data_IF_076407181208
#
_entry.id   IF_076407181208
#
_cell.length_a   1.000
_cell.length_b   1.000
_cell.length_c   1.000
_cell.angle_alpha   90.00
_cell.angle_beta   90.00
_cell.angle_gamma   90.00
#
_symmetry.space_group_name_H-M   'P 1'
#
loop_
_entity.id
_entity.type
_entity.pdbx_description
1 polymer ?
#
# COMPACT_ATOMS: atom_id res chain seq x y z
N UNK A 1 28.35 -1.54 -17.74
CA UNK A 1 26.67 -1.58 -17.80
C UNK A 1 26.44 -0.59 -16.68
N UNK A 2 26.06 1.07 -16.69
CA UNK A 2 25.99 1.93 -14.92
C UNK A 2 24.45 0.98 -14.87
N UNK A 3 24.94 0.84 -13.56
CA UNK A 3 23.69 -0.11 -13.20
C UNK A 3 22.78 1.19 -12.60
N UNK A 4 21.10 0.89 -12.36
CA UNK A 4 20.36 1.37 -12.73
C UNK A 4 20.11 2.14 -11.01
N UNK A 5 20.05 3.42 -10.68
CA UNK A 5 20.18 3.68 -9.04
C UNK A 5 19.20 3.93 -9.08
N UNK A 6 17.91 4.66 -9.40
CA UNK A 6 16.59 4.69 -9.11
C UNK A 6 15.35 4.05 -10.22
N UNK A 7 14.90 3.66 -9.50
CA UNK A 7 13.26 3.10 -9.78
C UNK A 7 11.79 4.23 -9.98
N UNK A 8 11.17 4.69 -10.45
CA UNK A 8 10.09 5.52 -10.21
C UNK A 8 8.44 4.44 -10.67
N UNK A 9 8.16 3.54 -10.20
CA UNK A 9 7.07 3.27 -10.27
C UNK A 9 5.92 3.97 -10.23
N UNK A 10 5.13 3.79 -10.97
CA UNK A 10 3.73 5.29 -11.40
C UNK A 10 2.68 3.78 -12.36
N UNK A 11 1.53 3.82 -11.12
CA UNK A 11 0.03 3.24 -11.33
C UNK A 11 -0.54 4.25 -12.29
N UNK A 12 -0.99 3.60 -13.39
CA UNK A 12 -1.97 4.34 -13.88
C UNK A 12 -3.13 3.38 -14.17
N UNK A 13 -4.18 4.27 -14.41
CA UNK A 13 -5.63 3.98 -14.09
C UNK A 13 -6.70 4.89 -15.20
N UNK A 14 -7.00 4.46 -16.28
CA UNK A 14 -7.74 5.65 -16.59
C UNK A 14 -7.42 7.48 -16.05
N UNK A 15 -6.20 7.65 -16.66
CA UNK A 15 -5.58 8.93 -16.63
C UNK A 15 -5.13 10.05 -17.78
N UNK A 16 -5.92 9.44 -19.03
CA UNK A 16 -5.22 9.73 -19.93
C UNK A 16 -5.48 11.30 -20.18
N UNK A 17 -6.12 12.32 -19.70
CA UNK A 17 -5.79 13.15 -19.66
C UNK A 17 -4.81 14.04 -18.99
N UNK A 18 -3.89 13.47 -17.83
CA UNK A 18 -3.09 13.95 -17.16
C UNK A 18 -1.77 13.48 -17.63
N UNK A 19 -1.82 12.34 -18.20
CA UNK A 19 -0.10 11.70 -18.73
C UNK A 19 0.81 12.91 -19.52
N UNK A 20 -0.02 13.32 -20.34
CA UNK A 20 0.80 14.39 -20.90
C UNK A 20 1.93 15.52 -20.05
N UNK A 21 0.93 16.08 -18.88
CA UNK A 21 1.59 17.07 -18.14
C UNK A 21 2.20 16.31 -17.27
N UNK A 22 2.33 14.88 -16.55
CA UNK A 22 3.08 14.33 -15.80
C UNK A 22 4.23 14.33 -16.57
N UNK A 23 4.13 13.56 -17.72
CA UNK A 23 5.71 13.61 -18.68
C UNK A 23 6.34 14.89 -18.62
N UNK A 24 5.77 16.24 -19.09
CA UNK A 24 6.56 17.07 -19.00
C UNK A 24 6.75 17.80 -17.47
N UNK A 25 6.37 17.04 -16.76
CA UNK A 25 7.30 17.41 -15.11
C UNK A 25 8.60 16.37 -14.75
N UNK A 26 7.91 14.80 -15.15
CA UNK A 26 8.37 13.91 -14.76
C UNK A 26 9.79 14.17 -15.18
N UNK A 27 9.87 13.88 -15.99
CA UNK A 27 11.30 13.41 -16.87
C UNK A 27 12.06 14.70 -16.80
N UNK A 28 11.94 16.03 -16.99
CA UNK A 28 13.13 16.88 -16.53
C UNK A 28 13.26 16.87 -14.87
N UNK A 29 12.44 16.82 -14.11
CA UNK A 29 12.73 16.46 -12.64
C UNK A 29 14.07 15.22 -11.97
N UNK A 30 13.68 14.01 -12.64
CA UNK A 30 14.28 12.74 -12.94
C UNK A 30 15.92 13.02 -13.46
N UNK A 31 15.40 14.19 -14.37
CA UNK A 31 16.97 14.51 -15.48
C UNK A 31 18.25 15.08 -14.54
N UNK A 32 17.19 15.80 -13.87
CA UNK A 32 17.71 16.62 -12.96
C UNK A 32 18.76 16.52 -11.74
N UNK A 33 18.48 15.15 -11.64
CA UNK A 33 18.77 14.50 -10.60
C UNK A 33 20.20 13.93 -10.44
N UNK A 34 20.49 13.63 -12.35
CA UNK A 34 22.14 13.46 -12.66
C UNK A 34 22.56 11.87 -12.32
N UNK A 35 21.71 11.28 -11.89
CA UNK A 35 21.84 9.40 -11.53
C UNK A 35 20.82 8.57 -12.56
N UNK A 36 21.74 7.43 -13.03
CA UNK A 36 20.71 6.53 -13.72
C UNK A 36 19.75 5.92 -13.45
N UNK A 37 18.19 6.32 -13.78
CA UNK A 37 17.20 5.89 -13.43
C UNK A 37 16.11 5.30 -14.39
N UNK A 38 15.36 4.94 -13.88
CA UNK A 38 14.38 4.21 -15.06
C UNK A 38 12.84 4.19 -14.62
N UNK A 39 11.95 4.10 -15.49
CA UNK A 39 10.29 4.76 -14.74
C UNK A 39 9.59 3.45 -15.34
N UNK A 40 8.79 2.76 -14.42
CA UNK A 40 8.26 1.95 -14.60
C UNK A 40 6.70 2.19 -14.85
N UNK A 41 6.16 2.36 -15.36
CA UNK A 41 4.62 2.59 -15.74
C UNK A 41 3.93 1.44 -15.50
N UNK A 42 2.77 0.99 -14.97
CA UNK A 42 2.10 -0.07 -14.72
C UNK A 42 0.49 0.17 -15.13
N UNK A 43 -0.01 0.09 -16.57
CA UNK A 43 -1.82 0.01 -16.78
C UNK A 43 -2.64 -0.84 -15.73
N UNK A 44 -3.22 -0.45 -14.88
CA UNK A 44 -3.74 -1.26 -14.31
C UNK A 44 -5.36 -1.30 -15.09
N UNK A 45 -5.36 -2.20 -16.58
CA UNK A 45 -6.21 -2.51 -17.02
C UNK A 45 -7.10 -1.07 -17.89
N UNK A 46 -6.77 0.27 -17.54
CA UNK A 46 -7.42 1.31 -18.31
C UNK A 46 -8.00 1.18 -19.37
N UNK A 47 -9.42 1.70 -19.41
CA UNK A 47 -10.49 1.70 -20.54
C UNK A 47 -10.40 2.74 -21.68
N UNK A 48 -9.72 3.95 -20.73
CA UNK A 48 -9.48 4.95 -21.93
C UNK A 48 -8.32 5.29 -22.86
N UNK A 49 -7.44 5.94 -23.52
CA UNK A 49 -6.43 6.11 -23.80
C UNK A 49 -5.37 5.81 -23.43
N UNK A 50 -5.03 5.49 -21.66
CA UNK A 50 -3.59 5.77 -21.94
C UNK A 50 -2.86 4.66 -21.75
N UNK A 51 -3.28 3.76 -22.22
CA UNK A 51 -2.76 2.17 -22.60
C UNK A 51 -1.73 2.85 -23.98
N UNK A 52 -2.31 3.31 -24.87
CA UNK A 52 -1.48 3.56 -25.94
C UNK A 52 -0.55 4.82 -25.88
N UNK A 53 -1.45 6.01 -25.15
CA UNK A 53 -0.40 7.08 -24.76
C UNK A 53 0.97 6.55 -23.92
N UNK A 54 0.80 5.70 -23.27
CA UNK A 54 2.15 5.18 -22.71
C UNK A 54 3.25 4.11 -23.73
N UNK A 55 2.48 3.68 -25.22
CA UNK A 55 3.05 2.77 -25.60
C UNK A 55 3.95 4.40 -26.02
N UNK A 56 3.43 4.92 -26.67
CA UNK A 56 4.11 6.19 -27.58
C UNK A 56 5.06 6.69 -26.76
N UNK A 57 4.38 6.81 -25.57
CA UNK A 57 5.99 7.48 -24.63
C UNK A 57 7.11 6.52 -23.92
N UNK A 58 6.73 5.13 -24.49
CA UNK A 58 7.79 4.16 -24.68
C UNK A 58 8.92 4.20 -25.58
N UNK A 59 8.26 4.37 -26.72
CA UNK A 59 8.90 4.85 -28.40
C UNK A 59 9.68 5.60 -28.17
N UNK A 60 8.86 7.13 -27.18
CA UNK A 60 9.70 8.46 -27.38
C UNK A 60 11.06 8.39 -26.58
N UNK A 61 10.94 7.72 -25.06
CA UNK A 61 12.55 7.59 -24.33
C UNK A 61 12.37 6.06 -24.16
N UNK A 62 12.87 5.12 -24.89
CA UNK A 62 13.09 3.65 -24.35
C UNK A 62 13.88 3.37 -23.66
N UNK A 63 15.31 4.40 -23.65
CA UNK A 63 16.45 4.53 -22.60
C UNK A 63 15.56 4.22 -21.30
N UNK A 64 14.79 4.87 -20.69
CA UNK A 64 14.33 5.14 -19.50
C UNK A 64 12.97 4.79 -19.05
N UNK A 65 12.24 4.64 -19.69
CA UNK A 65 10.79 3.88 -19.54
C UNK A 65 10.80 2.47 -20.05
N UNK A 66 10.36 2.29 -18.74
CA UNK A 66 9.24 0.42 -19.33
C UNK A 66 7.81 1.08 -18.70
N UNK A 67 6.97 0.10 -19.32
CA UNK A 67 5.50 -0.19 -19.16
C UNK A 67 5.21 -1.66 -19.14
N UNK A 68 4.36 -2.20 -18.22
CA UNK A 68 3.74 -3.09 -17.44
C UNK A 68 2.17 -2.96 -18.10
N UNK A 69 1.58 -3.69 -19.16
CA UNK A 69 0.05 -3.47 -19.49
C UNK A 69 -0.39 -4.72 -18.82
N UNK A 70 -1.67 -4.45 -17.87
CA UNK A 70 -2.37 -5.36 -17.39
C UNK A 70 -3.61 -5.71 -18.27
N UNK A 71 -4.15 -6.83 -18.20
CA UNK A 71 -5.53 -7.57 -19.00
C UNK A 71 -6.62 -6.86 -18.32
N UNK A 72 -6.57 -6.21 -17.36
CA UNK A 72 -7.90 -5.76 -16.74
C UNK A 72 -7.73 -5.03 -15.13
N UNK A 73 -8.20 -4.54 -14.66
CA UNK A 73 -8.00 -3.39 -13.39
C UNK A 73 -7.77 -4.59 -11.80
N UNK A 74 -6.78 -4.85 -11.36
CA UNK A 74 -6.58 -5.05 -10.52
C UNK A 74 -6.40 -4.45 -9.26
N UNK A 75 -6.11 -3.24 -8.78
CA UNK A 75 -6.02 -2.26 -8.07
C UNK A 75 -4.40 -1.76 -8.05
N UNK A 76 -4.49 -0.31 -7.33
CA UNK A 76 -3.63 0.41 -7.35
C UNK A 76 -2.45 -0.10 -7.01
N UNK A 77 -2.66 -0.94 -5.87
CA UNK A 77 -1.19 -2.37 -5.02
C UNK A 77 -1.31 -3.42 -5.95
N UNK A 78 -1.70 -3.91 -6.64
CA UNK A 78 -1.27 -4.69 -7.64
C UNK A 78 -0.42 -4.29 -8.29
N UNK A 79 -0.74 -3.25 -8.90
CA UNK A 79 0.12 -2.30 -10.03
C UNK A 79 1.75 -2.11 -9.80
N UNK A 80 1.80 -1.65 -8.60
CA UNK A 80 2.55 -0.90 -7.85
C UNK A 80 3.62 -2.39 -7.43
N UNK A 81 2.73 -3.52 -6.77
CA UNK A 81 3.83 -4.85 -6.61
C UNK A 81 4.57 -5.74 -8.42
N UNK A 82 3.62 -5.47 -9.42
CA UNK A 82 3.75 -5.75 -10.62
C UNK A 82 5.63 -4.75 -11.13
N UNK A 83 5.29 -3.83 -10.82
CA UNK A 83 6.10 -2.97 -10.81
C UNK A 83 7.49 -3.25 -10.18
N UNK A 84 7.27 -3.10 -9.13
CA UNK A 84 8.41 -3.90 -7.81
C UNK A 84 9.00 -5.11 -8.48
N UNK A 85 8.35 -6.27 -8.61
CA UNK A 85 8.93 -6.91 -9.46
C UNK A 85 9.73 -7.06 -10.35
N UNK A 86 9.17 -5.98 -11.13
CA UNK A 86 10.84 -5.88 -12.35
C UNK A 86 11.37 -4.72 -12.71
N UNK A 87 11.57 -3.97 -11.43
CA UNK A 87 12.53 -2.77 -11.27
C UNK A 87 13.67 -3.31 -10.73
N UNK A 88 14.45 -2.02 -11.04
CA UNK A 88 16.22 -2.84 -11.35
C UNK A 88 16.94 -1.97 -10.11
N UNK A 89 16.32 -0.71 -10.37
CA UNK A 89 17.24 0.53 -8.74
C UNK A 89 17.66 0.03 -7.52
N UNK A 90 18.37 0.40 -6.95
CA UNK A 90 18.85 0.69 -5.41
C UNK A 90 17.82 0.98 -4.88
N UNK A 91 17.49 2.35 -5.48
CA UNK A 91 15.93 3.07 -4.59
C UNK A 91 15.44 2.97 -5.30
N UNK A 92 14.07 2.76 -5.01
CA UNK A 92 12.77 2.41 -5.48
C UNK A 92 11.62 3.28 -4.96
N UNK A 93 11.26 4.72 -5.97
CA UNK A 93 10.36 5.33 -5.14
C UNK A 93 8.78 5.03 -6.08
N UNK A 94 7.68 5.16 -5.24
CA UNK A 94 6.24 5.22 -6.12
C UNK A 94 5.75 6.55 -6.12
N UNK A 95 4.87 7.15 -6.98
CA UNK A 95 4.59 8.13 -7.43
C UNK A 95 3.25 7.71 -8.12
N UNK A 96 2.02 8.88 -7.42
CA UNK A 96 0.98 8.61 -8.31
C UNK A 96 0.57 9.32 -9.70
N UNK A 97 -0.23 8.58 -10.40
CA UNK A 97 -0.46 9.52 -12.20
C UNK A 97 -0.63 10.96 -12.25
N UNK A 98 -1.88 11.03 -10.92
CA UNK A 98 -2.86 12.07 -10.92
C UNK A 98 -2.11 13.53 -10.27
N UNK A 99 -0.57 13.40 -10.01
CA UNK A 99 0.10 15.00 -10.18
C UNK A 99 0.02 15.95 -9.33
N UNK A 100 -0.88 14.62 -8.00
CA UNK A 100 -1.16 15.60 -6.46
C UNK A 100 -0.34 15.80 -5.68
N UNK A 101 0.92 14.74 -6.10
CA UNK A 101 2.22 14.93 -5.57
C UNK A 101 3.33 15.01 -7.15
N UNK A 102 4.02 16.76 -6.85
CA UNK A 102 5.06 17.20 -7.68
C UNK A 102 6.08 16.04 -7.54
N UNK A 103 6.50 15.56 -8.63
CA UNK A 103 7.52 14.50 -9.40
C UNK A 103 8.77 15.27 -9.14
N UNK A 104 9.11 16.57 -8.61
CA UNK A 104 10.07 17.11 -8.07
C UNK A 104 10.63 17.11 -6.58
N UNK A 105 9.61 16.46 -5.97
CA UNK A 105 9.55 15.61 -4.76
C UNK A 105 10.45 14.56 -4.23
N UNK A 106 10.75 14.00 -5.49
CA UNK A 106 11.37 12.91 -5.40
C UNK A 106 13.31 13.20 -5.21
N UNK A 107 13.76 14.19 -5.51
CA UNK A 107 15.01 14.28 -4.79
C UNK A 107 15.17 14.62 -3.49
N UNK A 108 14.02 15.02 -2.50
CA UNK A 108 14.16 14.90 -1.59
C UNK A 108 13.82 13.86 -0.93
N UNK A 109 13.36 13.19 -1.27
CA UNK A 109 12.97 11.59 -0.99
C UNK A 109 14.79 10.58 -0.79
N UNK A 110 15.06 10.98 -1.81
CA UNK A 110 16.54 10.29 -2.24
C UNK A 110 17.47 10.75 -1.43
N UNK A 111 17.84 11.96 -1.70
CA UNK A 111 18.55 12.88 -0.57
C UNK A 111 18.20 12.10 1.25
N UNK A 112 16.92 11.94 1.12
CA UNK A 112 17.03 11.26 2.59
C UNK A 112 17.19 9.64 2.90
N UNK A 113 17.20 8.75 1.59
CA UNK A 113 17.86 7.38 2.26
C UNK A 113 19.54 7.46 1.51
N UNK A 114 20.17 8.86 0.96
CA UNK A 114 21.11 9.36 1.42
C UNK A 114 21.95 9.49 2.59
N UNK A 115 20.97 9.91 3.49
CA UNK A 115 21.47 9.80 4.92
C UNK A 115 21.60 8.29 5.64
N UNK A 116 20.69 7.61 4.66
CA UNK A 116 20.76 5.87 5.78
C UNK A 116 19.64 5.87 6.40
N UNK A 117 18.42 6.31 5.95
CA UNK A 117 17.34 5.73 5.93
C UNK A 117 16.28 4.54 4.73
N UNK A 118 16.04 3.48 5.10
CA UNK A 118 15.38 2.75 4.07
C UNK A 118 13.96 2.69 3.84
N UNK A 119 13.43 3.47 4.11
CA UNK A 119 12.10 3.82 3.70
C UNK A 119 11.89 5.13 4.49
N UNK A 120 11.06 6.07 3.18
CA UNK A 120 10.73 7.57 3.28
C UNK A 120 9.26 7.43 3.02
N UNK A 121 8.55 7.88 4.18
CA UNK A 121 6.89 8.18 4.03
C UNK A 121 6.98 10.18 3.97
N UNK A 122 5.50 10.25 3.49
CA UNK A 122 5.56 11.49 2.78
C UNK A 122 4.15 11.98 4.13
N UNK A 123 4.07 12.85 3.99
CA UNK A 123 3.30 13.45 4.65
C UNK A 123 2.77 14.90 3.95
N UNK A 124 1.89 14.94 3.60
CA UNK A 124 0.94 16.17 2.85
C UNK A 124 1.16 17.36 3.68
N UNK A 125 0.94 18.43 3.42
CA UNK A 125 1.40 19.71 3.84
C UNK A 125 0.12 20.72 4.31
N UNK A 126 -0.84 20.24 3.28
CA UNK A 126 -1.90 21.14 3.40
C UNK A 126 -3.46 20.23 3.59
N UNK A 127 -3.98 19.64 4.84
CA UNK A 127 -4.84 18.69 4.54
C UNK A 127 -6.05 19.91 5.76
N UNK A 128 -7.19 20.22 4.46
CA UNK A 128 -7.97 20.90 5.49
C UNK A 128 -9.24 19.44 6.01
N UNK A 129 -8.90 19.61 6.71
CA UNK A 129 -10.19 18.62 7.57
C UNK A 129 -10.71 19.45 8.48
N UNK A 130 -12.12 18.72 8.57
CA UNK A 130 -12.90 19.49 9.70
C UNK A 130 -12.12 18.73 11.21
N UNK A 131 -12.63 19.90 11.63
CA UNK A 131 -12.09 19.54 13.26
C UNK A 131 -12.77 18.16 14.03
N UNK A 132 -13.83 17.83 13.79
CA UNK A 132 -14.62 16.44 13.68
C UNK A 132 -13.80 15.34 13.08
N UNK A 133 -13.91 15.52 12.01
CA UNK A 133 -12.64 14.62 11.08
C UNK A 133 -11.02 14.33 11.61
N UNK A 134 -10.89 15.57 11.73
CA UNK A 134 -9.39 15.41 12.48
C UNK A 134 -9.37 14.38 13.89
N UNK A 135 -10.29 14.96 14.75
CA UNK A 135 -10.08 14.37 16.05
C UNK A 135 -10.49 12.28 16.05
N UNK A 136 -11.68 11.93 15.37
CA UNK A 136 -11.87 10.87 14.96
C UNK A 136 -10.90 10.07 14.23
N UNK A 137 -9.82 10.82 13.44
CA UNK A 137 -8.85 10.00 12.23
C UNK A 137 -8.14 10.21 13.39
N UNK A 138 -7.36 10.93 14.37
CA UNK A 138 -6.85 10.70 15.31
C UNK A 138 -6.92 9.70 16.37
N UNK A 139 -7.74 9.31 17.01
CA UNK A 139 -8.36 8.67 18.02
C UNK A 139 -7.83 7.14 17.11
N UNK A 140 -8.38 6.81 16.16
CA UNK A 140 -8.45 6.02 14.87
C UNK A 140 -7.11 5.66 14.87
N UNK A 141 -6.21 6.74 14.32
CA UNK A 141 -4.65 6.60 14.41
C UNK A 141 -4.37 5.80 15.55
N UNK A 142 -4.49 6.71 16.79
CA UNK A 142 -3.86 5.86 17.93
C UNK A 142 -4.20 4.44 18.21
N UNK A 143 -5.72 4.15 18.19
CA UNK A 143 -5.66 3.04 18.24
C UNK A 143 -4.90 2.14 17.20
N UNK A 144 -5.51 2.55 16.08
CA UNK A 144 -4.59 1.11 15.38
C UNK A 144 -3.06 1.04 15.13
N UNK A 145 -2.41 2.27 15.79
CA UNK A 145 -0.79 2.63 15.75
C UNK A 145 -0.46 1.73 16.90
N UNK A 146 -1.10 1.72 18.07
CA UNK A 146 -1.31 1.05 18.93
C UNK A 146 -1.18 -0.90 18.85
N UNK A 147 -2.30 -1.10 18.26
CA UNK A 147 -2.59 -2.48 18.05
C UNK A 147 -1.52 -3.03 16.96
N UNK A 148 -1.44 -1.99 15.91
CA UNK A 148 -0.39 -3.37 14.78
C UNK A 148 0.91 -2.27 15.06
N UNK A 149 1.51 -1.43 15.71
CA UNK A 149 2.73 -0.68 15.71
C UNK A 149 3.38 -0.38 14.35
N UNK A 150 2.30 0.25 13.64
CA UNK A 150 2.47 0.90 12.19
C UNK A 150 2.68 2.52 12.93
N UNK A 151 3.75 2.97 12.98
CA UNK A 151 3.51 4.52 13.13
C UNK A 151 3.50 5.49 11.79
N UNK A 152 2.28 5.68 10.97
CA UNK A 152 2.40 6.45 9.75
C UNK A 152 1.37 7.16 9.89
N UNK A 153 1.60 8.34 9.56
CA UNK A 153 0.94 9.53 10.28
C UNK A 153 0.18 9.94 8.74
N UNK A 154 0.28 9.77 7.46
CA UNK A 154 -0.40 9.88 6.38
C UNK A 154 -0.68 9.23 5.69
N UNK A 155 -1.86 7.87 5.15
CA UNK A 155 -1.71 6.82 5.43
C UNK A 155 -2.15 6.98 3.30
N UNK A 156 -3.00 7.93 3.23
CA UNK A 156 -3.33 8.13 1.95
C UNK A 156 -2.27 8.74 0.67
N UNK A 157 -0.97 8.98 1.01
CA UNK A 157 0.19 9.24 0.48
C UNK A 157 0.87 8.42 -0.42
N UNK A 158 0.95 8.16 -1.67
CA UNK A 158 1.53 7.16 -2.16
C UNK A 158 3.18 7.24 -3.00
N UNK A 159 3.52 8.71 -2.72
CA UNK A 159 4.90 9.10 -2.83
C UNK A 159 5.58 8.76 -1.66
N UNK A 160 6.32 7.78 -1.88
CA UNK A 160 7.39 6.87 -0.97
C UNK A 160 8.32 6.52 -1.35
N UNK A 161 9.91 6.54 -0.98
CA UNK A 161 10.92 5.97 -1.57
C UNK A 161 11.34 4.55 -0.20
N UNK A 162 11.76 3.77 -0.89
CA UNK A 162 12.12 2.25 -0.01
C UNK A 162 13.10 2.01 -0.82
N UNK A 163 14.12 1.23 0.16
CA UNK A 163 15.38 0.61 -0.57
C UNK A 163 15.08 -0.79 -1.15
N UNK A 164 15.78 -1.18 -1.75
CA UNK A 164 16.28 -2.42 -2.89
C UNK A 164 15.57 -3.60 -1.56
N UNK A 165 15.99 -3.52 -0.58
CA UNK A 165 15.96 -5.17 0.40
C UNK A 165 14.43 -4.96 0.56
N UNK A 166 13.83 -3.70 1.12
CA UNK A 166 12.70 -3.41 1.58
C UNK A 166 11.25 -4.11 0.25
N UNK A 167 11.74 -3.68 -0.95
CA UNK A 167 11.11 -4.14 -1.85
C UNK A 167 11.03 -5.83 -2.29
N UNK A 168 12.63 -6.26 -2.06
CA UNK A 168 12.61 -7.88 -2.42
C UNK A 168 12.22 -8.43 -1.09
N UNK A 169 12.05 -8.00 0.27
CA UNK A 169 10.96 -8.26 1.34
C UNK A 169 9.80 -8.13 1.01
N UNK A 170 8.93 -7.29 0.58
CA UNK A 170 7.93 -7.07 0.11
C UNK A 170 7.49 -8.37 -0.73
N UNK A 171 8.39 -8.38 -2.17
CA UNK A 171 8.17 -9.40 -3.11
C UNK A 171 8.06 -10.81 -2.72
N UNK A 172 9.23 -11.06 -1.49
CA UNK A 172 8.92 -12.49 -1.35
C UNK A 172 7.64 -12.70 -0.04
N UNK A 173 7.00 -11.69 0.07
CA UNK A 173 5.60 -12.12 0.80
C UNK A 173 4.46 -12.36 -0.23
N UNK A 174 3.81 -13.43 0.24
CA UNK A 174 2.57 -14.03 -0.76
C UNK A 174 1.01 -13.75 -0.22
N UNK A 175 1.49 -12.59 0.79
CA UNK A 175 0.05 -12.12 0.83
C UNK A 175 -1.01 -11.67 -0.66
N UNK A 176 -2.37 -11.62 -0.39
CA UNK A 176 -3.03 -11.66 -1.34
C UNK A 176 -3.94 -10.15 -0.68
N UNK A 177 -4.12 -9.65 0.04
CA UNK A 177 -4.18 -8.09 0.77
C UNK A 177 -3.15 -7.55 1.26
N UNK A 178 -2.72 -6.47 0.21
CA UNK A 178 -1.03 -6.06 0.26
C UNK A 178 -1.38 -5.09 0.59
N UNK A 179 -1.49 -4.04 1.65
CA UNK A 179 -0.78 -2.47 1.92
C UNK A 179 0.12 -2.48 2.04
N UNK A 180 1.11 -2.08 0.88
CA UNK A 180 2.38 -1.85 1.00
C UNK A 180 3.16 -0.84 1.86
N UNK A 181 2.19 0.31 2.20
CA UNK A 181 2.71 1.51 3.21
C UNK A 181 3.18 0.54 4.44
N UNK A 182 2.12 -0.49 4.74
CA UNK A 182 2.16 -0.85 6.25
C UNK A 182 3.39 -2.01 5.95
N UNK A 183 3.35 -2.63 5.12
CA UNK A 183 4.58 -3.87 5.21
C UNK A 183 5.70 -3.61 4.67
N UNK A 184 5.77 -2.39 4.40
CA UNK A 184 7.34 -1.32 4.23
C UNK A 184 7.52 -0.96 5.13
N UNK A 185 6.84 0.10 6.25
CA UNK A 185 7.40 0.45 7.47
C UNK A 185 7.51 -0.90 8.39
N UNK A 186 7.19 -2.13 8.43
CA UNK A 186 7.14 -3.57 9.04
C UNK A 186 8.70 -3.85 8.87
N UNK A 187 9.08 -3.65 7.79
CA UNK A 187 10.14 -4.25 7.11
C UNK A 187 11.32 -3.25 7.77
N UNK A 188 10.98 -2.00 7.60
CA UNK A 188 11.83 -0.95 7.55
C UNK A 188 12.75 -1.27 9.05
N UNK A 189 14.11 -0.54 9.01
CA UNK A 189 14.88 -0.25 10.28
C UNK A 189 15.09 0.82 10.71
N UNK A 190 14.81 1.63 9.61
CA UNK A 190 15.19 3.07 9.68
C UNK A 190 14.47 4.23 8.57
N UNK A 191 13.04 3.81 9.67
CA UNK A 191 12.00 4.76 8.73
C UNK A 191 11.86 6.07 9.37
N UNK A 192 11.42 7.03 7.94
CA UNK A 192 11.04 8.88 8.06
C UNK A 192 10.57 9.25 7.36
N UNK A 193 9.40 10.25 8.21
CA UNK A 193 8.60 11.07 7.15
C UNK A 193 8.88 12.59 6.87
N UNK A 194 8.82 12.83 5.81
CA UNK A 194 9.00 13.82 5.55
C UNK A 194 7.57 14.98 4.88
N UNK A 195 7.78 15.84 5.31
CA UNK A 195 6.46 17.13 4.72
C UNK A 195 6.75 17.23 3.27
N UNK A 196 5.94 16.85 1.97
CA UNK A 196 6.28 17.30 0.54
C UNK A 196 4.88 18.35 0.17
N UNK A 197 5.19 19.10 -0.52
CA UNK A 197 3.88 19.68 -1.22
C UNK A 197 2.95 18.69 -1.74
N UNK A 198 1.51 19.71 -1.81
CA UNK A 198 0.55 18.64 -2.03
C UNK A 198 -0.43 19.55 -2.90
N UNK A 199 -0.57 19.26 -4.07
CA UNK A 199 -1.29 19.78 -5.19
C UNK A 199 -3.06 19.11 -5.85
N UNK A 200 -3.57 20.70 -5.26
CA UNK A 200 -5.39 20.11 -5.46
C UNK A 200 -5.39 18.75 -7.08
N UNK A 201 -6.23 18.09 -6.86
CA UNK A 201 -6.11 17.23 -8.06
C UNK A 201 -7.02 18.50 -9.34
N UNK A 202 -5.99 18.31 -10.32
CA UNK A 202 -6.94 19.23 -11.70
C UNK A 202 -7.92 18.33 -11.84
N UNK A 203 -8.70 17.52 -11.32
CA UNK A 203 -10.11 16.51 -11.79
C UNK A 203 -10.63 16.02 -11.11
N UNK A 204 -11.67 16.11 -10.34
CA UNK A 204 -12.09 15.00 -9.85
C UNK A 204 -12.55 15.41 -7.65
N UNK A 205 -13.98 14.98 -7.55
CA UNK A 205 -13.81 15.11 -5.78
C UNK A 205 -13.56 13.87 -5.31
N UNK A 206 -13.05 14.35 -3.93
CA UNK A 206 -12.45 12.64 -3.41
C UNK A 206 -13.61 12.31 -2.42
N UNK A 207 -13.93 11.09 -3.08
CA UNK A 207 -15.90 10.83 -2.55
C UNK A 207 -15.31 9.92 -1.18
N UNK A 208 -14.30 9.93 -0.45
CA UNK A 208 -14.14 8.87 0.84
C UNK A 208 -15.41 9.31 2.12
N UNK A 209 -16.22 8.08 1.96
CA UNK A 209 -17.12 8.59 3.03
C UNK A 209 -16.61 7.95 4.29
N UNK A 210 -17.20 8.27 5.47
CA UNK A 210 -16.99 7.31 6.72
C UNK A 210 -17.20 6.18 6.78
N UNK A 211 -17.73 6.01 6.32
CA UNK A 211 -17.86 4.14 6.23
C UNK A 211 -16.91 3.79 5.94
N UNK A 212 -15.97 4.22 4.72
CA UNK A 212 -15.09 3.43 3.72
C UNK A 212 -13.86 3.65 4.53
N UNK A 213 -13.80 5.39 5.32
CA UNK A 213 -12.15 5.62 6.76
C UNK A 213 -12.97 4.09 7.68
N UNK A 214 -13.54 3.86 8.17
CA UNK A 214 -13.73 3.00 9.27
C UNK A 214 -13.92 1.81 8.82
N UNK A 215 -14.04 0.88 7.84
CA UNK A 215 -13.67 0.19 6.76
C UNK A 215 -11.88 -0.35 6.68
N UNK A 216 -11.38 0.52 5.62
CA UNK A 216 -10.19 0.75 5.51
C UNK A 216 -9.49 0.09 6.89
N UNK A 217 -9.81 1.53 8.16
CA UNK A 217 -9.49 1.16 9.51
C UNK A 217 -9.23 -0.49 10.07
N UNK A 218 -10.33 -0.68 9.73
CA UNK A 218 -10.74 -2.10 10.56
C UNK A 218 -10.14 -3.20 9.50
N UNK A 219 -9.71 -3.18 8.24
CA UNK A 219 -9.14 -3.94 7.37
C UNK A 219 -7.93 -3.99 7.26
N UNK A 220 -7.53 -2.72 7.75
CA UNK A 220 -5.97 -2.66 8.45
C UNK A 220 -5.44 -3.35 9.70
N UNK A 221 -6.40 -3.16 10.59
CA UNK A 221 -6.41 -4.05 12.14
C UNK A 221 -6.31 -5.22 11.81
N UNK A 222 -7.68 -5.85 10.96
CA UNK A 222 -7.52 -7.04 11.13
C UNK A 222 -6.89 -8.26 10.24
N UNK A 223 -6.42 -7.06 9.56
CA UNK A 223 -4.58 -7.81 8.25
C UNK A 223 -3.33 -7.94 8.95
N UNK A 224 -2.89 -6.95 9.73
CA UNK A 224 -1.89 -6.83 10.30
C UNK A 224 -1.90 -7.30 11.83
N UNK A 225 -2.69 -7.69 12.24
CA UNK A 225 -3.00 -7.40 14.00
C UNK A 225 -3.91 -9.19 14.27
N UNK A 226 -3.91 -9.86 15.10
CA UNK A 226 -4.84 -10.99 16.17
C UNK A 226 -5.40 -10.29 17.38
N UNK A 227 -5.18 -8.89 17.46
CA UNK A 227 -5.67 -8.48 18.56
C UNK A 227 -6.73 -8.09 18.71
N UNK A 228 -7.76 -7.52 17.82
CA UNK A 228 -9.36 -8.06 18.22
C UNK A 228 -9.71 -9.00 18.49
N UNK A 229 -9.29 -10.00 17.74
CA UNK A 229 -9.80 -11.47 18.38
C UNK A 229 -9.21 -12.12 18.95
N UNK A 230 -7.83 -11.59 19.62
CA UNK A 230 -7.66 -11.81 21.47
C UNK A 230 -8.35 -11.42 22.27
N UNK A 231 -8.76 -9.59 22.23
CA UNK A 231 -9.53 -8.90 22.98
C UNK A 231 -10.99 -9.42 23.34
N UNK A 232 -11.12 -9.73 21.84
CA UNK A 232 -12.42 -10.68 21.92
C UNK A 232 -12.75 -11.94 22.87
N UNK A 233 -11.69 -12.80 22.67
CA UNK A 233 -11.62 -14.10 23.08
C UNK A 233 -11.69 -13.52 24.85
N UNK A 234 -10.53 -12.42 25.57
CA UNK A 234 -10.32 -12.05 26.83
C UNK A 234 -11.68 -12.01 27.45
N UNK A 235 -12.41 -10.80 26.65
CA UNK A 235 -13.67 -10.53 27.12
C UNK A 235 -14.66 -11.69 27.43
N UNK A 236 -14.64 -12.52 26.15
CA UNK A 236 -15.36 -13.36 26.00
C UNK A 236 -15.37 -14.66 27.37
N UNK A 237 -13.97 -15.10 27.83
CA UNK A 237 -13.63 -15.54 29.24
C UNK A 237 -13.79 -14.88 30.45
N UNK A 238 -13.31 -13.22 30.40
CA UNK A 238 -14.13 -13.01 31.49
C UNK A 238 -15.84 -12.88 31.76
N UNK A 239 -16.25 -12.69 30.56
CA UNK A 239 -17.73 -12.48 30.57
C UNK A 239 -18.55 -14.54 31.45
N UNK A 240 -17.96 -15.25 30.69
CA UNK A 240 -17.82 -16.78 30.76
C UNK A 240 -17.64 -17.45 32.57
N UNK A 241 -16.56 -16.53 32.81
CA UNK A 241 -16.09 -16.13 34.59
C UNK A 241 -17.19 -15.97 35.26
N UNK A 242 -18.22 -14.76 34.91
CA UNK A 242 -18.71 -13.93 35.77
C UNK A 242 -20.06 -14.96 35.73
N UNK A 243 -20.66 -15.98 34.64
CA UNK A 243 -21.86 -16.18 33.94
C UNK A 243 -21.42 -17.36 35.32
N UNK A 244 -20.55 -18.29 35.40
CA UNK A 244 -20.34 -19.13 36.04
C UNK A 244 -20.56 -18.59 37.28
N UNK A 245 -19.96 -17.46 38.15
CA UNK A 245 -20.11 -17.39 39.54
C UNK A 245 -21.60 -16.80 39.75
N UNK A 246 -21.96 -16.22 38.41
CA UNK A 246 -23.98 -15.95 38.63
C UNK A 246 -24.87 -16.67 38.80
N UNK A 247 -24.22 -17.89 37.84
CA UNK A 247 -25.00 -19.26 38.24
C UNK A 247 -25.35 -20.07 39.06
N UNK A 248 -23.87 -19.72 39.35
CA UNK A 248 -23.32 -20.73 41.16
C UNK A 248 -24.28 -19.63 42.20
N UNK A 249 -24.28 -18.63 41.95
CA UNK A 249 -25.52 -17.86 42.95
C UNK A 249 -26.64 -18.02 43.00
N UNK A 250 -27.23 -18.22 41.84
CA UNK A 250 -28.48 -18.75 41.43
C UNK A 250 -29.11 -19.77 42.44
N UNK A 251 -28.19 -20.75 41.85
CA UNK A 251 -28.67 -22.05 42.28
C UNK A 251 -28.16 -21.87 43.86
N UNK A 252 -27.47 -21.15 44.68
CA UNK A 252 -27.58 -21.69 45.85
C UNK A 252 -28.54 -20.60 46.35
N UNK A 253 -29.08 -19.32 45.93
CA UNK A 253 -30.18 -19.29 46.43
C UNK A 253 -31.63 -19.09 46.37
N UNK A 254 -31.46 -20.45 44.99
CA UNK A 254 -32.69 -21.24 44.89
C UNK A 254 -33.15 -22.27 45.41
N UNK A 255 -32.02 -22.85 46.62
CA UNK A 255 -31.65 -24.00 47.55
C UNK A 255 -31.95 -22.61 48.77
N UNK A 256 -32.08 -22.31 49.42
CA UNK A 256 -31.85 -21.26 50.18
C UNK A 256 -33.36 -20.66 50.26
N UNK A 257 -33.89 -19.52 49.44
CA UNK A 257 -34.94 -19.00 48.93
C UNK A 257 -36.01 -19.25 48.43
N UNK A 258 -36.10 -20.52 47.47
CA UNK A 258 -36.74 -21.17 46.89
C UNK A 258 -37.08 -20.56 45.02
N UNK A 259 -38.12 -21.19 44.69
CA UNK A 259 -38.37 -20.58 43.17
C UNK A 259 -38.54 -19.06 43.14
N UNK A 260 -38.46 -18.32 42.29
CA UNK A 260 -38.79 -17.11 41.65
C UNK A 260 -39.47 -17.10 40.55
N UNK A 261 -40.81 -16.41 40.49
CA UNK A 261 -41.63 -17.17 39.08
C UNK A 261 -41.18 -15.20 38.30
N UNK A 262 -41.06 -14.33 38.73
CA UNK A 262 -41.41 -13.16 38.52
C UNK A 262 -39.59 -12.42 36.90
N UNK A 263 -38.84 -13.64 36.92
CA UNK A 263 -37.36 -12.87 36.59
C UNK A 263 -37.56 -13.21 35.11
N UNK A 264 -38.64 -13.70 34.46
CA UNK A 264 -38.84 -14.35 32.92
C UNK A 264 -37.87 -12.86 31.94
N UNK A 265 -38.16 -11.58 31.68
CA UNK A 265 -37.98 -10.80 31.57
C UNK A 265 -36.46 -10.43 31.50
N UNK A 266 -35.96 -9.96 32.80
CA UNK A 266 -34.58 -10.31 33.08
C UNK A 266 -33.56 -11.78 32.09
N UNK A 267 -34.65 -12.60 32.56
CA UNK A 267 -33.86 -14.19 31.96
C UNK A 267 -32.93 -13.67 30.16
N UNK A 268 -34.56 -13.12 29.81
CA UNK A 268 -34.39 -13.22 28.15
C UNK A 268 -33.82 -12.01 27.73
N UNK A 269 -33.39 -10.91 28.17
CA UNK A 269 -32.16 -9.68 28.31
C UNK A 269 -31.28 -9.76 28.25
N UNK A 270 -30.83 -11.14 29.23
CA UNK A 270 -29.53 -11.43 29.52
C UNK A 270 -29.11 -12.37 28.40
N UNK A 271 -29.86 -13.17 28.28
CA UNK A 271 -29.97 -14.31 27.07
C UNK A 271 -29.67 -13.59 25.38
N UNK A 272 -30.28 -12.68 25.28
CA UNK A 272 -29.95 -11.87 23.96
C UNK A 272 -28.95 -10.88 24.21
N UNK A 273 -28.56 -10.20 25.38
CA UNK A 273 -27.58 -9.80 25.37
C UNK A 273 -26.19 -10.68 24.98
N UNK A 274 -26.04 -12.09 25.76
CA UNK A 274 -25.07 -12.90 25.45
C UNK A 274 -24.82 -13.34 24.20
N UNK A 275 -26.45 -13.81 23.69
CA UNK A 275 -26.51 -14.32 22.19
C UNK A 275 -25.85 -13.27 21.18
N UNK A 276 -25.88 -11.69 21.43
CA UNK A 276 -25.44 -10.95 20.70
C UNK A 276 -24.09 -10.81 20.42
N UNK A 277 -23.48 -10.90 21.69
CA UNK A 277 -21.88 -11.21 21.62
C UNK A 277 -21.31 -11.94 21.25
N UNK A 278 -21.84 -13.60 21.29
CA UNK A 278 -21.59 -14.67 20.66
C UNK A 278 -21.56 -14.59 19.12
N UNK A 279 -22.96 -13.84 18.56
CA UNK A 279 -23.20 -13.83 17.07
C UNK A 279 -21.69 -12.49 16.57
N UNK A 280 -21.52 -11.73 17.48
CA UNK A 280 -20.50 -10.26 17.02
C UNK A 280 -19.04 -11.28 16.86
N UNK A 281 -18.73 -12.05 17.50
CA UNK A 281 -17.42 -12.94 17.50
C UNK A 281 -17.61 -13.96 16.54
N UNK A 282 -19.30 -14.61 16.16
CA UNK A 282 -18.78 -15.42 15.09
C UNK A 282 -18.50 -14.54 14.00
N UNK A 283 -19.03 -13.30 13.63
CA UNK A 283 -18.89 -12.54 12.70
C UNK A 283 -17.25 -11.90 12.29
N UNK A 284 -16.87 -11.71 13.22
CA UNK A 284 -14.74 -11.27 13.89
C UNK A 284 -14.23 -12.67 13.54
N UNK A 285 -14.90 -13.76 14.05
CA UNK A 285 -14.17 -15.31 13.33
C UNK A 285 -13.97 -15.43 11.54
N UNK A 286 -15.54 -14.86 11.12
CA UNK A 286 -15.33 -14.95 9.75
C UNK A 286 -14.98 -14.50 9.25
N UNK A 287 -14.36 -13.13 9.16
CA UNK A 287 -13.80 -12.09 8.24
C UNK A 287 -12.41 -12.71 8.64
N UNK A 288 -11.96 -13.28 9.78
CA UNK A 288 -10.04 -13.99 9.71
C UNK A 288 -10.15 -15.59 8.93
N UNK A 289 -11.20 -15.83 8.87
CA UNK A 289 -11.27 -16.75 8.38
C UNK A 289 -11.92 -17.04 7.28
N UNK A 290 -12.02 -15.84 6.02
CA UNK A 290 -12.38 -15.57 4.88
C UNK A 290 -10.88 -14.95 4.48
N UNK A 291 -10.26 -14.68 5.38
CA UNK A 291 -8.97 -13.76 5.18
C UNK A 291 -7.85 -15.17 4.72
N UNK A 292 -8.25 -16.39 5.46
CA UNK A 292 -7.03 -17.70 5.69
C UNK A 292 -7.69 -17.86 3.78
N UNK A 293 -8.79 -18.35 3.88
CA UNK A 293 -9.71 -18.68 2.09
C UNK A 293 -9.14 -18.05 1.42
N UNK A 294 -9.01 -16.65 1.46
CA UNK A 294 -8.63 -16.07 0.03
C UNK A 294 -6.98 -16.43 0.23
N UNK A 295 -6.20 -16.21 1.03
CA UNK A 295 -4.57 -16.55 1.06
C UNK A 295 -4.44 -17.96 0.26
N UNK A 296 -5.19 -19.12 1.16
CA UNK A 296 -5.02 -20.46 0.58
C UNK A 296 -5.19 -20.79 -0.60
N UNK A 297 -6.17 -20.04 -1.13
CA UNK A 297 -6.45 -20.07 -3.08
C UNK A 297 -5.41 -19.92 -3.55
N UNK A 298 -4.28 -19.07 -3.63
CA UNK A 298 -2.99 -18.80 -4.46
C UNK A 298 -3.52 -18.64 -5.56
N UNK A 299 -4.45 -17.41 -6.10
CA UNK A 299 -4.67 -17.45 -7.11
C UNK A 299 -3.57 -16.14 -7.42
N UNK A 300 -3.06 -16.26 -8.99
CA UNK A 300 -2.55 -14.38 -9.47
C UNK A 300 -2.88 -13.60 -9.04
N UNK A 301 -2.08 -12.52 -8.94
CA UNK A 301 -2.30 -11.45 -7.94
C UNK A 301 -3.04 -10.17 -9.02
N UNK A 302 -2.50 -10.73 -9.75
CA UNK A 302 -2.78 -9.41 -11.46
C UNK A 302 -2.15 -11.06 -12.62
N UNK A 303 -2.96 -10.56 -14.21
CA UNK A 303 -2.51 -11.01 -14.83
C UNK A 303 -2.07 -9.79 -15.90
N UNK A 304 -0.27 -10.19 -16.40
CA UNK A 304 -0.18 -8.90 -17.33
C UNK A 304 0.05 -9.56 -18.90
N UNK A 305 -0.52 -8.29 -19.78
CA UNK A 305 -0.91 -8.69 -21.08
C UNK A 305 0.14 -8.60 -21.56
N UNK A 306 1.06 -7.68 -21.23
CA UNK A 306 2.76 -7.39 -22.31
C UNK A 306 3.49 -6.31 -21.20
N UNK A 307 4.96 -6.70 -21.44
CA UNK A 307 6.00 -5.59 -20.37
C UNK A 307 6.36 -5.10 -22.12
N UNK A 308 6.78 -3.55 -22.15
CA UNK A 308 7.61 -3.11 -22.95
C UNK A 308 8.63 -2.84 -22.18
N UNK A 309 9.54 -3.38 -22.80
CA UNK A 309 10.90 -2.67 -22.56
C UNK A 309 12.39 -3.17 -23.79
N UNK A 310 13.04 -2.26 -23.73
CA UNK A 310 14.02 -2.21 -24.40
C UNK A 310 15.08 -3.71 -24.26
N UNK A 311 15.15 -4.29 -25.50
CA UNK A 311 16.55 -5.49 -24.78
C UNK A 311 17.71 -5.06 -24.91
N UNK A 312 18.43 -5.38 -24.03
CA UNK A 312 19.72 -4.77 -23.61
C UNK A 312 20.56 -6.05 -24.64
N UNK A 313 20.34 -6.88 -25.20
CA UNK A 313 20.83 -7.89 -26.28
C UNK A 313 20.67 -6.95 -27.58
N UNK A 314 19.57 -6.32 -27.57
CA UNK A 314 19.53 -5.69 -29.37
C UNK A 314 19.99 -4.49 -29.42
N UNK A 315 19.52 -3.39 -28.26
CA UNK A 315 20.57 -2.54 -28.10
C UNK A 315 22.13 -2.74 -28.37
N UNK A 316 22.59 -3.81 -27.26
CA UNK A 316 23.86 -4.33 -27.81
C UNK A 316 24.94 -4.45 -29.62
N UNK A 317 23.40 -5.24 -29.84
CA UNK A 317 23.73 -4.73 -31.60
C UNK A 317 23.58 -3.87 -32.03
N UNK A 318 23.23 -2.93 -31.78
CA UNK A 318 22.68 -1.43 -32.68
C UNK A 318 23.86 -0.77 -32.27
N UNK A 319 24.82 -0.76 -31.23
CA UNK A 319 25.46 0.06 -30.66
C UNK A 319 26.98 0.00 -32.17
N UNK A 320 27.31 1.03 -32.72
CA UNK A 320 27.97 0.78 -33.82
C UNK A 320 29.60 0.53 -32.98
N UNK A 321 30.42 -0.11 -33.76
CA UNK A 321 31.28 -0.73 -33.68
C UNK A 321 32.63 0.85 -33.33
N UNK A 322 33.45 0.46 -31.76
CA UNK A 322 34.35 1.70 -31.87
C UNK A 322 35.24 1.48 -32.54
N UNK A 323 35.18 2.92 -33.30
CA UNK A 323 36.38 3.21 -34.53
C UNK A 323 37.50 2.88 -34.16
N UNK A 324 38.22 1.85 -35.69
CA UNK A 324 39.58 1.00 -34.99
C UNK A 324 40.26 2.34 -34.99
N UNK A 325 40.96 2.69 -33.66
CA UNK A 325 42.16 3.37 -33.84
C UNK A 325 43.09 2.73 -34.48
N UNK A 326 43.61 4.01 -35.60
CA UNK A 326 44.55 3.77 -36.29
C UNK A 326 45.34 3.34 -36.00
N UNK A 327 46.38 2.66 -35.87
CA UNK A 327 47.81 2.78 -35.15
C UNK A 327 48.47 3.34 -36.11
N UNK A 328 48.93 4.46 -36.16
CA UNK A 328 50.13 5.13 -36.59
C UNK A 328 51.42 4.12 -36.55
N UNK A 329 51.67 3.47 -37.61
CA UNK A 329 52.91 2.48 -37.42
C UNK A 329 53.97 3.66 -37.74
N UNK A 330 54.90 3.90 -36.67
CA UNK A 330 56.31 5.22 -36.80
C UNK A 330 57.54 3.83 -37.05
N UNK A 331 57.50 4.05 -38.15
CA UNK A 331 58.96 3.17 -38.61
C UNK A 331 59.99 4.38 -38.71
N UNK A 332 60.89 3.99 -37.75
CA UNK A 332 62.51 4.42 -37.96
C UNK A 332 63.29 3.64 -36.65
#
# INVERSE_FOLDING_TARGET
MNSVELSVVIPVYNEAEGLATLFARLYPALDALGIPYEIMFVNDGSRDSSAAILREQFQKRPDVTRVILFNGNFGQHMAIMAGFEKVRGRRIVTLDADLQNPPEEIGRLIAKMDEGYDYVGTIRRSRQDSAFRHFASKAMNLVRERITRIRMTDQGCMLRAYSRDIVEAINSCREISTYIPALAYTFAQRPVEIEVEHEERAAGESKYSLYQLIRLNFDLMTAFSLVPLQMYSLVGMLISLLSILFVGYLAVRRLLVGPEAEGVFTLFGIVFFLLGIALFGIGLLGEYVGRISQQVRQRPRYLIQAVLEQDDEAAALLRPAPAATEREGGAA
#
